data_IF_577432785713
#
_entry.id   IF_577432785713
#
_cell.length_a   1.000
_cell.length_b   1.000
_cell.length_c   1.000
_cell.angle_alpha   90.00
_cell.angle_beta   90.00
_cell.angle_gamma   90.00
#
_symmetry.space_group_name_H-M   'P 1'
#
loop_
_entity.id
_entity.type
_entity.pdbx_description
1 polymer ?
#
# COMPACT_ATOMS: atom_id res chain seq x y z
N UNK A 1 -88.34 31.55 -11.92
CA UNK A 1 -87.80 30.15 -10.54
C UNK A 1 -86.29 30.29 -11.22
N UNK A 2 -85.36 31.09 -10.35
CA UNK A 2 -83.69 30.87 -10.90
C UNK A 2 -83.02 29.70 -9.69
N UNK A 3 -82.60 28.76 -10.09
CA UNK A 3 -82.00 28.08 -9.06
C UNK A 3 -80.62 28.86 -9.00
N UNK A 4 -80.60 29.10 -7.67
CA UNK A 4 -79.16 29.84 -8.13
C UNK A 4 -78.00 28.00 -7.26
N UNK A 5 -77.34 27.93 -8.55
CA UNK A 5 -76.28 26.78 -8.05
C UNK A 5 -75.09 27.38 -7.18
N UNK A 6 -75.17 26.65 -5.88
CA UNK A 6 -74.31 27.24 -4.98
C UNK A 6 -73.22 26.31 -4.65
N UNK A 7 -71.90 26.92 -5.71
CA UNK A 7 -70.83 26.24 -5.35
C UNK A 7 -69.80 26.26 -4.35
N UNK A 8 -70.04 25.42 -3.52
CA UNK A 8 -68.81 25.05 -2.56
C UNK A 8 -67.82 25.45 -3.13
N UNK A 9 -67.39 26.48 -2.91
CA UNK A 9 -65.83 26.83 -2.52
C UNK A 9 -65.15 25.60 -1.72
N UNK A 10 -64.74 24.93 -1.98
CA UNK A 10 -64.15 23.98 -1.09
C UNK A 10 -62.45 24.46 -0.60
N UNK A 11 -62.26 24.78 0.91
CA UNK A 11 -60.81 24.94 1.07
C UNK A 11 -59.80 24.46 0.85
N UNK A 12 -59.18 25.34 -0.24
CA UNK A 12 -58.18 24.46 -0.90
C UNK A 12 -57.00 24.32 0.47
N UNK A 13 -56.47 23.18 0.58
CA UNK A 13 -55.49 22.96 1.62
C UNK A 13 -54.69 23.30 0.89
N UNK A 14 -53.13 23.88 1.93
CA UNK A 14 -51.92 24.22 0.96
C UNK A 14 -51.00 22.51 0.78
N UNK A 15 -50.52 23.36 -0.48
CA UNK A 15 -50.64 21.88 -1.39
C UNK A 15 -49.39 21.32 -0.08
N UNK A 16 -48.20 21.67 0.35
CA UNK A 16 -47.43 20.95 1.09
C UNK A 16 -48.29 19.99 2.29
N UNK A 17 -49.61 20.13 2.47
CA UNK A 17 -50.25 19.20 3.43
C UNK A 17 -50.80 17.96 2.68
N UNK A 18 -51.27 18.15 1.41
CA UNK A 18 -51.36 17.39 0.48
C UNK A 18 -50.22 15.72 0.52
N UNK A 19 -50.56 14.66 0.25
CA UNK A 19 -49.64 13.57 0.44
C UNK A 19 -49.40 13.25 -0.85
N UNK A 20 -50.12 13.10 -1.87
CA UNK A 20 -49.26 12.92 -3.44
C UNK A 20 -48.46 13.97 -3.51
N UNK A 21 -47.89 15.14 -3.57
CA UNK A 21 -47.01 15.82 -4.09
C UNK A 21 -45.85 14.70 -3.38
N UNK A 22 -46.18 14.74 -2.38
CA UNK A 22 -44.49 13.91 -1.39
C UNK A 22 -44.22 12.49 -2.25
N UNK A 23 -45.44 12.12 -2.42
CA UNK A 23 -45.03 10.62 -2.70
C UNK A 23 -44.58 11.02 -4.44
N UNK A 24 -44.97 11.75 -4.83
CA UNK A 24 -44.11 12.02 -6.71
C UNK A 24 -42.91 12.71 -6.32
N UNK A 25 -42.60 13.05 -5.40
CA UNK A 25 -41.00 13.59 -4.86
C UNK A 25 -40.40 12.48 -4.29
N UNK A 26 -40.54 11.33 -3.80
CA UNK A 26 -40.06 10.60 -3.74
C UNK A 26 -39.03 9.33 -4.17
N UNK A 27 -39.37 9.38 -5.06
CA UNK A 27 -38.79 9.04 -6.33
C UNK A 27 -37.10 9.79 -6.34
N UNK A 28 -37.74 10.95 -7.02
CA UNK A 28 -36.49 11.66 -7.37
C UNK A 28 -35.49 11.69 -6.18
N UNK A 29 -36.02 12.19 -4.84
CA UNK A 29 -35.58 12.04 -3.64
C UNK A 29 -34.68 11.02 -3.42
N UNK A 30 -35.15 9.96 -3.39
CA UNK A 30 -34.78 8.34 -3.27
C UNK A 30 -32.92 8.23 -4.64
N UNK A 31 -33.34 8.75 -5.42
CA UNK A 31 -32.39 8.55 -6.30
C UNK A 31 -31.14 9.70 -5.73
N UNK A 32 -31.17 11.10 -5.52
CA UNK A 32 -30.51 11.63 -4.51
C UNK A 32 -29.36 11.43 -4.18
N UNK A 33 -30.37 10.83 -2.84
CA UNK A 33 -29.73 10.11 -1.69
C UNK A 33 -29.10 9.20 -1.84
N UNK A 34 -29.04 7.83 -2.38
CA UNK A 34 -28.05 6.99 -3.67
C UNK A 34 -27.41 7.25 -4.43
N UNK A 35 -27.23 8.28 -4.67
CA UNK A 35 -26.09 9.04 -5.41
C UNK A 35 -24.93 9.85 -4.66
N UNK A 36 -25.70 10.50 -3.87
CA UNK A 36 -24.23 11.11 -2.06
C UNK A 36 -24.07 9.86 -2.08
N UNK A 37 -24.40 8.48 -1.79
CA UNK A 37 -23.86 7.40 -0.89
C UNK A 37 -23.11 7.13 -1.92
N UNK A 38 -23.37 6.54 -3.22
CA UNK A 38 -22.79 6.30 -4.21
C UNK A 38 -21.02 7.05 -4.54
N UNK A 39 -21.38 8.49 -4.53
CA UNK A 39 -20.16 9.23 -4.55
C UNK A 39 -19.06 8.88 -2.76
N UNK A 40 -19.98 9.28 -2.08
CA UNK A 40 -19.13 8.63 -1.27
C UNK A 40 -18.30 7.71 -1.21
N UNK A 41 -19.08 6.36 -1.25
CA UNK A 41 -18.55 4.94 -1.42
C UNK A 41 -17.04 5.29 -2.50
N UNK A 42 -17.39 5.91 -3.80
CA UNK A 42 -16.03 6.55 -4.91
C UNK A 42 -15.02 7.39 -3.78
N UNK A 43 -14.93 8.30 -3.09
CA UNK A 43 -14.00 8.70 -2.31
C UNK A 43 -13.70 7.86 -1.41
N UNK A 44 -13.99 7.20 -0.83
CA UNK A 44 -13.91 6.28 0.39
C UNK A 44 -13.26 5.25 -0.07
N UNK A 45 -13.47 4.11 -1.06
CA UNK A 45 -12.97 3.06 -1.68
C UNK A 45 -11.77 3.76 -2.77
N UNK A 46 -11.06 5.10 -2.40
CA UNK A 46 -10.34 5.54 -3.91
C UNK A 46 -9.15 4.07 -3.72
N UNK A 47 -9.55 3.45 -5.11
CA UNK A 47 -8.43 3.09 -5.50
C UNK A 47 -8.02 4.05 -6.79
N UNK A 48 -6.55 3.96 -6.20
CA UNK A 48 -5.66 5.02 -6.71
C UNK A 48 -5.86 4.93 -8.11
N UNK A 49 -6.02 6.15 -8.94
CA UNK A 49 -6.48 6.39 -10.10
C UNK A 49 -5.38 6.05 -11.24
N UNK A 50 -5.24 5.40 -11.82
CA UNK A 50 -4.80 4.41 -12.92
C UNK A 50 -3.98 5.29 -13.90
N UNK A 51 -4.03 6.44 -14.12
CA UNK A 51 -4.03 7.28 -15.17
C UNK A 51 -3.07 7.38 -15.52
N UNK A 52 -2.13 8.08 -14.54
CA UNK A 52 -0.97 9.10 -14.95
C UNK A 52 0.54 8.63 -14.59
N UNK A 53 0.56 7.23 -14.23
CA UNK A 53 1.42 6.34 -13.56
C UNK A 53 2.57 5.63 -14.32
N UNK A 54 1.69 5.17 -15.61
CA UNK A 54 2.57 4.11 -16.27
C UNK A 54 3.90 4.71 -16.62
N UNK A 55 4.41 6.39 -17.07
CA UNK A 55 4.98 6.68 -16.83
C UNK A 55 6.19 6.28 -16.25
N UNK A 56 5.80 6.86 -14.94
CA UNK A 56 6.44 6.71 -13.79
C UNK A 56 6.66 5.69 -13.00
N UNK A 57 5.90 4.75 -13.65
CA UNK A 57 6.08 3.33 -13.43
C UNK A 57 6.83 2.66 -13.85
N UNK A 58 7.20 2.94 -15.72
CA UNK A 58 8.34 2.87 -16.22
C UNK A 58 9.56 3.00 -15.47
N UNK A 59 9.78 4.03 -15.92
CA UNK A 59 10.81 4.83 -15.03
C UNK A 59 11.28 4.02 -13.61
N UNK A 60 10.54 3.61 -12.89
CA UNK A 60 10.49 2.78 -11.29
C UNK A 60 11.12 1.80 -11.40
N UNK A 61 10.76 0.89 -12.40
CA UNK A 61 10.98 -0.39 -12.78
C UNK A 61 12.27 -0.44 -13.39
N UNK A 62 12.57 0.80 -14.63
CA UNK A 62 14.22 0.99 -14.68
C UNK A 62 15.19 1.33 -13.56
N UNK A 63 14.89 1.78 -12.69
CA UNK A 63 15.31 2.28 -11.61
C UNK A 63 15.77 1.21 -10.48
N UNK A 64 14.36 0.81 -10.61
CA UNK A 64 15.23 -0.45 -9.25
C UNK A 64 15.50 -1.87 -9.89
N UNK A 65 15.71 -2.01 -11.61
CA UNK A 65 16.36 -3.10 -12.53
C UNK A 65 18.29 -2.69 -12.50
N UNK A 66 18.38 -1.50 -12.75
CA UNK A 66 19.52 -0.77 -12.36
C UNK A 66 20.24 -1.13 -10.50
N UNK A 67 19.30 -0.85 -9.76
CA UNK A 67 19.80 -0.95 -8.67
C UNK A 67 20.69 -2.35 -7.99
N UNK A 68 19.49 -3.54 -8.66
CA UNK A 68 19.96 -4.84 -9.07
C UNK A 68 20.75 -5.54 -9.78
N UNK A 69 20.94 -4.52 -10.59
CA UNK A 69 22.61 -5.29 -11.23
C UNK A 69 23.70 -4.68 -10.78
N UNK A 70 23.56 -3.25 -9.88
CA UNK A 70 24.93 -2.92 -9.58
C UNK A 70 24.91 -3.75 -8.16
N UNK A 71 23.70 -3.87 -7.40
CA UNK A 71 23.99 -5.43 -6.52
C UNK A 71 24.58 -6.39 -6.86
N UNK A 72 24.16 -6.81 -8.38
CA UNK A 72 24.99 -8.11 -8.69
C UNK A 72 26.73 -7.60 -8.79
N UNK A 73 26.87 -6.52 -9.38
CA UNK A 73 28.06 -6.19 -10.42
C UNK A 73 29.21 -6.04 -9.03
N UNK A 74 28.47 -6.13 -7.82
CA UNK A 74 29.43 -5.83 -6.46
C UNK A 74 29.45 -7.11 -5.90
N UNK A 75 28.85 -8.12 -6.31
CA UNK A 75 28.60 -9.42 -5.78
C UNK A 75 28.00 -9.46 -4.30
N UNK A 76 27.47 -8.47 -3.88
CA UNK A 76 26.50 -8.45 -3.10
C UNK A 76 25.55 -9.53 -2.84
N UNK A 77 25.86 -10.39 -1.56
CA UNK A 77 24.37 -11.37 -0.75
C UNK A 77 24.27 -10.82 0.85
N UNK A 78 23.14 -10.90 1.17
CA UNK A 78 23.34 -10.98 2.62
C UNK A 78 22.11 -11.81 3.41
N UNK A 79 22.89 -12.71 4.09
CA UNK A 79 21.91 -13.84 5.19
C UNK A 79 21.35 -12.63 6.48
N UNK A 80 20.00 -13.17 6.06
CA UNK A 80 18.87 -12.35 7.45
C UNK A 80 18.71 -13.59 8.19
N UNK A 81 18.48 -13.29 9.51
CA UNK A 81 18.37 -14.16 10.78
C UNK A 81 17.42 -12.94 11.59
N UNK A 82 16.80 -13.85 11.64
CA UNK A 82 15.76 -13.60 13.79
C UNK A 82 15.50 -14.06 14.56
N UNK A 83 15.61 -13.45 15.40
CA UNK A 83 15.60 -13.76 16.80
C UNK A 83 14.90 -12.89 17.40
N UNK A 84 13.28 -13.35 17.60
CA UNK A 84 11.84 -12.37 18.35
C UNK A 84 12.40 -11.38 17.17
N UNK A 85 11.99 -10.30 17.70
CA UNK A 85 12.05 -8.87 17.34
C UNK A 85 13.12 -8.75 16.82
N UNK A 86 14.49 -9.29 17.19
CA UNK A 86 15.55 -8.48 16.54
C UNK A 86 16.08 -9.31 14.92
N UNK A 87 17.01 -8.23 14.55
CA UNK A 87 17.22 -8.99 13.36
C UNK A 87 18.57 -8.97 13.27
N UNK A 88 19.09 -9.93 12.71
CA UNK A 88 20.70 -9.91 12.14
C UNK A 88 20.94 -10.05 11.00
N UNK A 89 21.74 -9.35 10.53
CA UNK A 89 22.30 -9.53 9.11
C UNK A 89 23.96 -9.89 9.07
N UNK A 90 24.39 -10.70 8.16
CA UNK A 90 25.80 -11.14 7.49
C UNK A 90 25.34 -10.71 5.91
N UNK A 91 26.32 -9.21 5.73
CA UNK A 91 26.36 -8.94 4.45
C UNK A 91 27.85 -9.77 3.67
N UNK A 92 27.90 -10.01 2.61
CA UNK A 92 28.94 -10.20 2.14
C UNK A 92 29.10 -9.74 0.91
N UNK A 93 30.32 -9.22 0.02
CA UNK A 93 30.60 -8.21 -0.59
C UNK A 93 31.73 -8.39 -1.32
N UNK A 94 32.01 -8.74 -2.59
CA UNK A 94 33.51 -8.56 -3.22
C UNK A 94 34.30 -7.55 -2.76
N UNK A 95 35.63 -7.61 -2.68
CA UNK A 95 36.88 -7.53 -1.89
C UNK A 95 37.29 -6.03 -1.71
N UNK A 96 36.40 -5.07 -2.50
CA UNK A 96 36.70 -3.88 -2.54
C UNK A 96 35.26 -2.89 -2.56
N UNK A 97 34.26 -3.65 -2.14
CA UNK A 97 33.24 -2.52 -2.06
C UNK A 97 33.04 -2.05 -0.53
N UNK A 98 33.12 -0.99 -0.41
CA UNK A 98 32.66 -0.27 0.74
C UNK A 98 31.36 -0.44 1.72
N UNK A 99 31.15 -1.39 2.61
CA UNK A 99 29.37 -1.36 3.06
C UNK A 99 29.00 0.02 3.75
N UNK A 100 28.60 0.48 3.89
CA UNK A 100 27.64 1.42 4.45
C UNK A 100 27.70 1.03 6.22
N UNK A 101 27.62 2.22 6.63
CA UNK A 101 27.23 2.28 8.20
C UNK A 101 26.18 1.88 8.48
N UNK A 102 24.69 2.03 7.98
CA UNK A 102 23.08 1.63 8.17
C UNK A 102 22.97 1.35 6.62
N UNK A 103 22.16 0.40 7.09
CA UNK A 103 21.09 -0.29 5.90
C UNK A 103 19.71 -0.01 6.19
N UNK A 104 18.85 -0.33 4.96
CA UNK A 104 17.42 -0.20 5.05
C UNK A 104 16.93 -1.63 4.61
N UNK A 105 16.55 -2.30 5.71
CA UNK A 105 15.55 -3.43 5.15
C UNK A 105 13.93 -3.30 5.79
N UNK A 106 13.65 -3.22 4.72
CA UNK A 106 12.16 -3.77 4.37
C UNK A 106 11.54 -4.83 3.97
N UNK A 107 10.43 -4.96 4.80
CA UNK A 107 9.51 -6.34 5.02
C UNK A 107 8.47 -5.77 4.24
N UNK A 108 7.37 -6.31 3.55
CA UNK A 108 6.85 -5.90 2.03
C UNK A 108 5.28 -7.22 2.50
N UNK A 109 4.80 -7.05 2.24
CA UNK A 109 3.63 -8.21 2.66
C UNK A 109 3.28 -8.10 1.47
N UNK A 110 2.53 -9.52 0.76
CA UNK A 110 2.39 -9.19 -0.60
C UNK A 110 0.73 -9.31 -0.67
N UNK A 111 0.26 -9.03 -0.05
CA UNK A 111 -1.48 -9.29 -0.22
C UNK A 111 -1.76 -7.71 0.80
N UNK A 112 -1.45 -7.17 1.59
CA UNK A 112 -1.92 -6.29 2.92
C UNK A 112 -1.07 -5.24 2.85
N UNK A 113 -1.80 -4.63 2.26
CA UNK A 113 -1.32 -2.73 2.65
C UNK A 113 -0.94 -2.32 4.14
N UNK A 114 -0.63 -1.84 4.00
CA UNK A 114 -0.30 -0.90 5.89
C UNK A 114 0.28 -1.97 6.77
N UNK A 115 0.97 -3.45 5.95
CA UNK A 115 1.77 -4.05 7.30
C UNK A 115 3.15 -3.76 7.06
N UNK A 116 3.66 -3.14 6.37
CA UNK A 116 5.23 -2.82 5.80
C UNK A 116 5.85 -3.12 6.82
N UNK A 117 6.97 -3.03 7.70
CA UNK A 117 7.82 -2.79 7.99
C UNK A 117 9.19 -2.38 7.57
N UNK A 118 9.84 -0.98 8.00
CA UNK A 118 11.14 -0.44 7.62
C UNK A 118 11.89 -0.46 9.13
N UNK A 119 13.32 -1.62 9.28
CA UNK A 119 14.04 -1.63 9.54
C UNK A 119 15.42 -1.52 9.00
N UNK A 120 16.13 -0.20 10.27
CA UNK A 120 17.35 0.59 10.26
C UNK A 120 18.09 -0.54 10.69
N UNK A 121 19.25 -0.94 9.80
CA UNK A 121 20.03 -1.62 10.36
C UNK A 121 21.39 -0.73 10.41
N UNK A 122 22.31 -1.35 11.91
CA UNK A 122 23.20 -0.58 12.26
C UNK A 122 24.81 -1.62 11.80
N UNK A 123 25.50 -0.83 11.76
CA UNK A 123 26.55 -1.76 11.43
C UNK A 123 27.39 -2.12 12.73
N UNK A 124 27.75 -3.53 13.07
CA UNK A 124 28.55 -4.05 13.75
C UNK A 124 29.91 -4.06 13.72
N UNK A 125 30.50 -3.80 12.67
CA UNK A 125 31.52 -4.18 11.90
C UNK A 125 31.65 -5.62 11.26
N UNK A 126 32.75 -5.80 10.21
CA UNK A 126 32.73 -6.69 9.76
C UNK A 126 31.60 -7.23 8.72
N UNK A 127 30.58 -6.32 8.41
CA UNK A 127 29.59 -6.99 7.32
C UNK A 127 28.45 -7.54 8.21
N UNK A 128 28.56 -7.21 9.51
CA UNK A 128 27.29 -7.58 10.51
C UNK A 128 26.76 -6.41 10.73
N UNK A 129 24.98 -6.47 10.82
CA UNK A 129 24.28 -5.82 11.14
C UNK A 129 23.46 -5.96 11.90
N UNK A 130 22.82 -5.05 13.23
CA UNK A 130 21.83 -5.60 13.79
C UNK A 130 20.39 -4.40 13.47
N UNK A 131 19.32 -4.78 13.92
CA UNK A 131 17.92 -3.84 14.03
C UNK A 131 17.37 -4.60 14.95
N UNK A 132 15.83 -3.93 15.00
CA UNK A 132 14.81 -4.33 15.82
C UNK A 132 13.54 -3.86 14.79
N UNK A 133 12.82 -4.72 14.90
CA UNK A 133 11.15 -4.76 14.06
C UNK A 133 10.68 -4.13 15.11
N UNK A 134 9.22 -3.46 14.57
CA UNK A 134 8.03 -3.06 15.31
C UNK A 134 7.39 -4.01 15.70
N UNK A 135 7.00 -5.44 15.38
CA UNK A 135 6.10 -6.19 15.32
C UNK A 135 6.81 -7.49 14.89
N UNK A 136 5.68 -8.25 15.46
CA UNK A 136 6.19 -9.92 14.83
C UNK A 136 5.80 -10.28 13.18
N UNK A 137 6.49 -11.15 12.50
CA UNK A 137 5.84 -11.34 11.14
C UNK A 137 5.55 -12.52 11.49
N UNK A 138 4.43 -12.79 10.36
CA UNK A 138 3.84 -14.44 10.36
C UNK A 138 3.48 -14.58 8.71
N UNK A 139 3.68 -15.78 8.03
CA UNK A 139 3.39 -16.00 7.12
C UNK A 139 4.55 -15.59 5.88
N UNK A 140 4.05 -14.95 4.60
CA UNK A 140 5.03 -14.54 3.57
C UNK A 140 4.90 -13.26 3.42
N UNK A 141 6.86 -13.05 3.23
CA UNK A 141 7.00 -11.62 3.56
C UNK A 141 8.14 -11.41 1.74
N UNK A 142 8.03 -10.21 1.64
CA UNK A 142 8.62 -9.89 0.00
C UNK A 142 9.76 -9.10 1.28
N UNK A 143 11.38 -9.23 0.81
CA UNK A 143 12.07 -8.91 1.80
C UNK A 143 13.48 -8.02 1.22
N UNK A 144 13.40 -6.80 1.30
CA UNK A 144 14.27 -5.74 0.34
C UNK A 144 15.36 -5.51 1.71
N UNK A 145 16.33 -5.07 0.66
CA UNK A 145 17.48 -4.53 1.62
C UNK A 145 18.32 -3.57 0.84
N UNK A 146 18.15 -2.74 1.00
CA UNK A 146 18.79 -1.28 0.42
C UNK A 146 19.75 -0.24 0.94
N UNK A 147 20.36 0.42 0.54
CA UNK A 147 21.47 1.12 1.21
C UNK A 147 20.33 2.58 0.93
N UNK A 148 20.65 3.60 1.97
CA UNK A 148 20.38 5.12 2.25
C UNK A 148 20.14 5.66 1.05
N UNK A 149 21.65 5.75 -0.04
CA UNK A 149 21.44 6.06 -0.69
C UNK A 149 21.02 5.57 -2.05
N UNK A 150 20.66 4.44 -1.92
CA UNK A 150 19.59 3.72 -3.32
C UNK A 150 20.29 3.35 -4.24
N UNK A 151 21.75 3.14 -4.08
CA UNK A 151 22.68 2.94 -5.43
C UNK A 151 22.52 1.32 -5.81
N UNK A 152 22.01 0.30 -4.15
CA UNK A 152 21.43 -0.77 -4.75
C UNK A 152 20.77 -1.26 -4.34
N UNK A 153 20.18 -2.45 -4.92
CA UNK A 153 19.33 -3.87 -3.58
C UNK A 153 19.24 -4.82 -3.84
N UNK A 154 19.28 -5.53 -3.09
CA UNK A 154 18.96 -7.21 -2.47
C UNK A 154 17.02 -7.35 -2.14
N UNK A 155 16.93 -8.55 -2.54
CA UNK A 155 15.63 -8.88 -2.78
C UNK A 155 15.43 -10.61 -2.52
N UNK A 156 14.49 -10.88 -1.66
CA UNK A 156 14.45 -12.25 -1.58
C UNK A 156 12.67 -12.40 -0.91
N UNK A 157 12.18 -13.86 -1.22
CA UNK A 157 10.86 -14.02 -0.55
C UNK A 157 11.06 -15.00 0.93
N UNK A 158 10.81 -14.21 1.72
CA UNK A 158 10.83 -14.93 3.21
C UNK A 158 9.80 -15.55 4.03
N UNK A 159 9.61 -16.61 4.51
CA UNK A 159 8.58 -17.16 5.03
C UNK A 159 9.28 -17.43 6.67
N UNK A 160 8.16 -16.23 7.57
CA UNK A 160 8.93 -15.74 8.96
C UNK A 160 8.46 -17.53 9.47
N UNK A 161 7.72 -18.54 9.81
CA UNK A 161 7.61 -19.63 10.48
C UNK A 161 8.51 -20.51 10.42
N UNK A 162 9.42 -20.46 8.77
CA UNK A 162 10.24 -21.57 8.73
C UNK A 162 11.48 -21.80 10.30
N UNK A 163 11.97 -20.70 10.10
CA UNK A 163 12.81 -20.62 11.44
C UNK A 163 14.55 -20.21 10.66
N UNK A 164 14.46 -20.52 9.31
CA UNK A 164 15.59 -20.33 8.46
C UNK A 164 16.08 -19.04 8.02
N UNK A 165 17.42 -19.12 8.28
CA UNK A 165 17.74 -17.70 7.64
C UNK A 165 17.79 -17.42 6.04
N UNK A 166 16.96 -16.11 5.68
CA UNK A 166 17.01 -15.94 4.34
C UNK A 166 17.97 -15.56 4.00
N UNK A 167 18.39 -15.76 2.62
CA UNK A 167 19.40 -15.27 1.79
C UNK A 167 19.09 -14.70 1.09
N UNK A 168 19.21 -13.08 0.77
CA UNK A 168 19.40 -12.01 -0.18
C UNK A 168 20.17 -11.92 -1.14
N UNK A 169 19.75 -12.01 -2.73
CA UNK A 169 20.55 -11.85 -3.81
C UNK A 169 20.06 -10.86 -4.66
N UNK A 170 20.91 -10.24 -5.29
CA UNK A 170 20.60 -9.78 -6.61
C UNK A 170 19.43 -10.16 -7.21
N UNK A 171 18.43 -9.71 -7.58
CA UNK A 171 17.59 -10.43 -8.82
C UNK A 171 18.39 -10.35 -10.18
N UNK A 172 17.83 -12.18 -10.71
CA UNK A 172 18.57 -12.28 -11.77
C UNK A 172 18.04 -11.58 -12.78
N UNK A 173 18.30 -10.20 -13.96
CA UNK A 173 17.52 -9.94 -15.09
C UNK A 173 18.05 -11.00 -16.24
N UNK A 174 17.15 -11.44 -16.58
CA UNK A 174 16.41 -12.39 -17.52
C UNK A 174 16.38 -11.15 -18.63
#
# INVERSE_FOLDING_TARGET
>A
MSTAMNLKVTDKQPWYKEPWPWIIMAGPAVVVVAGFITAWLAVVSNDGLVSDDYYKQGMTVNQRLHRDQQAATMGLHADVMRSGLGVRLLMAATADAKLPETLLLKFAHPTQAGQDQLVKMVSEGQGFYSGQMGSELNGRWIVSLEDPSGEWRLQGDWQAESGQALRLTPRAVN
#
